data_IF_321044613049
#
_entry.id   IF_321044613049
#
_cell.length_a   1.000
_cell.length_b   1.000
_cell.length_c   1.000
_cell.angle_alpha   90.00
_cell.angle_beta   90.00
_cell.angle_gamma   90.00
#
_symmetry.space_group_name_H-M   'P 1'
#
loop_
_entity.id
_entity.type
_entity.pdbx_description
1 polymer ?
#
# COMPACT_ATOMS: atom_id res chain seq x y z
N UNK A 1 3.55 7.56 -0.60
CA UNK A 1 3.87 7.68 0.59
C UNK A 1 3.03 8.67 0.99
N UNK A 2 2.07 8.27 1.79
CA UNK A 2 1.38 9.82 2.41
C UNK A 2 1.47 9.07 4.54
N UNK A 3 2.25 8.85 4.78
CA UNK A 3 2.30 8.87 6.47
C UNK A 3 2.67 10.03 6.50
N UNK A 4 2.46 10.53 7.99
CA UNK A 4 2.61 11.53 8.67
C UNK A 4 4.40 11.58 9.24
N UNK A 5 4.64 12.26 8.82
CA UNK A 5 6.66 12.08 9.59
C UNK A 5 7.03 11.40 10.59
N UNK A 6 5.93 11.56 11.41
CA UNK A 6 5.87 10.86 12.85
C UNK A 6 5.72 9.45 12.66
N UNK A 7 4.85 8.72 12.39
CA UNK A 7 4.60 7.13 11.66
C UNK A 7 6.11 6.31 11.13
N UNK A 8 7.18 7.27 10.38
CA UNK A 8 8.23 6.89 9.93
C UNK A 8 9.70 6.96 10.66
N UNK A 9 9.70 7.97 11.39
CA UNK A 9 10.97 8.80 11.99
C UNK A 9 11.05 7.94 13.59
N UNK A 10 9.93 7.33 13.98
CA UNK A 10 9.82 6.82 15.69
C UNK A 10 10.30 5.19 15.57
N UNK A 11 10.47 5.21 14.39
CA UNK A 11 11.09 3.31 13.76
C UNK A 11 11.96 3.29 13.34
N UNK A 12 13.07 2.19 13.94
CA UNK A 12 14.22 1.71 13.69
C UNK A 12 14.31 1.00 12.02
N UNK A 13 14.02 1.92 11.07
CA UNK A 13 13.43 1.86 9.79
C UNK A 13 13.96 3.18 8.44
N UNK A 14 15.00 2.49 7.85
CA UNK A 14 15.25 4.11 6.89
C UNK A 14 14.28 3.40 5.72
N UNK A 15 13.87 4.76 4.87
CA UNK A 15 13.38 4.76 3.45
C UNK A 15 14.61 4.90 2.44
N UNK A 16 14.52 3.88 2.05
CA UNK A 16 16.08 3.69 1.16
C UNK A 16 15.67 4.49 -0.39
N UNK A 17 14.35 4.45 -0.75
CA UNK A 17 14.01 5.43 -1.98
C UNK A 17 12.62 5.18 -2.08
N UNK A 18 12.05 5.96 -3.13
CA UNK A 18 11.01 6.56 -3.56
C UNK A 18 10.87 5.96 -4.51
N UNK A 19 10.22 5.15 -5.23
CA UNK A 19 10.03 4.58 -6.92
C UNK A 19 8.24 5.15 -7.33
N UNK A 20 7.96 5.98 -8.06
CA UNK A 20 6.26 6.57 -8.54
C UNK A 20 6.45 6.76 -9.92
N UNK A 21 5.51 6.01 -10.56
CA UNK A 21 4.88 6.64 -12.38
C UNK A 21 4.39 7.63 -12.73
N UNK A 22 4.52 8.52 -10.95
CA UNK A 22 4.47 10.64 -11.67
C UNK A 22 5.18 11.47 -10.63
N UNK A 23 5.34 12.36 -11.10
CA UNK A 23 6.42 13.09 -10.28
C UNK A 23 6.14 13.97 -9.47
N UNK A 24 4.87 14.40 -9.34
CA UNK A 24 4.15 15.08 -8.44
C UNK A 24 4.76 15.48 -6.77
N UNK A 25 5.38 14.72 -6.37
CA UNK A 25 5.83 14.25 -4.70
C UNK A 25 7.70 14.41 -4.82
N UNK A 26 7.91 14.46 -6.12
CA UNK A 26 9.60 14.63 -5.94
C UNK A 26 10.42 15.82 -4.62
N UNK A 27 9.78 17.01 -4.91
CA UNK A 27 10.20 18.30 -4.20
C UNK A 27 10.22 17.18 -3.08
N UNK A 28 8.86 16.94 -2.45
CA UNK A 28 8.74 16.71 -0.92
C UNK A 28 9.46 15.68 -0.42
N UNK A 29 8.87 14.47 -1.39
CA UNK A 29 10.27 13.17 -0.69
C UNK A 29 11.52 13.61 -0.86
N UNK A 30 12.31 14.27 -1.59
CA UNK A 30 13.43 14.98 -1.60
C UNK A 30 14.24 15.91 -0.98
N UNK A 31 13.17 16.98 -0.50
CA UNK A 31 13.13 17.68 0.69
C UNK A 31 13.59 17.11 1.98
N UNK A 32 12.66 15.41 2.07
CA UNK A 32 13.12 14.61 3.52
C UNK A 32 14.59 14.02 3.25
N UNK A 33 15.43 14.24 2.21
CA UNK A 33 16.62 13.60 1.83
C UNK A 33 16.26 11.92 1.51
N UNK A 34 15.54 11.85 1.00
CA UNK A 34 14.91 10.47 -0.06
C UNK A 34 15.22 10.69 -0.77
N UNK A 35 15.83 9.73 -1.90
CA UNK A 35 16.00 9.64 -3.19
C UNK A 35 14.67 9.32 -3.68
N UNK A 36 14.34 9.93 -4.85
CA UNK A 36 13.20 9.61 -5.45
C UNK A 36 13.25 9.49 -7.10
N UNK A 37 12.53 8.61 -7.29
CA UNK A 37 13.10 8.05 -8.78
C UNK A 37 11.25 7.84 -9.45
N UNK A 38 11.50 8.75 -10.71
CA UNK A 38 9.83 8.39 -11.57
C UNK A 38 10.75 7.55 -12.61
N UNK A 39 9.70 6.34 -12.64
CA UNK A 39 9.40 5.57 -13.71
C UNK A 39 8.36 5.47 -14.05
N UNK A 40 7.87 6.12 -15.13
CA UNK A 40 6.74 6.29 -15.93
C UNK A 40 6.56 5.02 -16.67
N UNK A 41 4.86 4.73 -16.35
CA UNK A 41 4.82 3.26 -16.98
C UNK A 41 3.92 3.43 -18.20
N UNK A 42 4.34 3.05 -19.23
CA UNK A 42 3.69 2.88 -20.55
C UNK A 42 2.46 1.58 -20.78
N UNK A 43 1.02 2.51 -20.67
CA UNK A 43 -0.08 1.04 -20.60
C UNK A 43 0.18 -0.16 -21.31
N UNK A 44 0.99 0.46 -22.97
CA UNK A 44 1.06 -0.50 -23.79
C UNK A 44 1.99 -1.83 -23.48
N UNK A 45 3.50 -1.27 -23.16
CA UNK A 45 4.26 -1.79 -22.77
C UNK A 45 4.72 -1.75 -21.17
N UNK A 46 4.83 -2.25 -20.30
CA UNK A 46 4.55 -1.99 -18.87
C UNK A 46 6.46 -2.95 -18.29
N UNK A 47 7.09 -3.40 -19.41
CA UNK A 47 7.98 -4.37 -19.12
C UNK A 47 9.62 -3.84 -18.49
N UNK A 48 9.45 -2.21 -18.92
CA UNK A 48 10.69 -1.69 -18.87
C UNK A 48 10.74 -1.10 -17.66
N UNK A 49 9.37 -0.19 -17.40
CA UNK A 49 9.23 0.02 -16.07
C UNK A 49 9.26 -0.88 -14.71
N UNK A 50 8.42 -2.10 -15.08
CA UNK A 50 8.72 -3.25 -14.13
C UNK A 50 10.18 -3.48 -13.85
N UNK A 51 11.12 -4.04 -14.76
CA UNK A 51 12.87 -3.73 -14.69
C UNK A 51 13.02 -3.13 -14.61
N UNK A 52 12.84 -1.52 -14.44
CA UNK A 52 13.14 -0.77 -13.60
C UNK A 52 13.41 -0.32 -12.27
N UNK A 53 11.89 -1.08 -12.19
CA UNK A 53 11.46 -1.02 -10.52
C UNK A 53 12.25 -2.11 -9.52
N UNK A 54 12.59 -3.06 -10.22
CA UNK A 54 13.06 -4.65 -9.81
C UNK A 54 14.80 -3.95 -9.77
N UNK A 55 15.35 -3.43 -10.76
CA UNK A 55 16.58 -3.12 -10.47
C UNK A 55 16.82 -2.20 -9.07
N UNK A 56 16.16 -0.91 -9.01
CA UNK A 56 16.02 0.18 -8.42
C UNK A 56 15.94 -0.08 -6.64
N UNK A 57 15.12 -1.39 -6.81
CA UNK A 57 14.50 -1.82 -5.38
C UNK A 57 16.11 -2.71 -4.95
N UNK A 58 16.63 -3.39 -6.06
CA UNK A 58 17.91 -4.00 -5.71
C UNK A 58 18.85 -3.42 -5.44
N UNK A 59 18.99 -2.43 -6.21
CA UNK A 59 20.44 -0.99 -6.19
C UNK A 59 20.56 -0.58 -4.57
N UNK A 60 19.28 -0.51 -4.34
CA UNK A 60 18.93 -0.07 -2.57
C UNK A 60 19.19 -1.10 -1.30
N UNK A 61 19.11 -2.10 -1.91
CA UNK A 61 19.25 -3.10 -1.01
C UNK A 61 17.44 -3.42 -0.30
N UNK A 62 16.64 -2.96 -0.97
CA UNK A 62 15.44 -2.69 -0.08
C UNK A 62 14.75 -4.03 1.10
N UNK A 63 14.72 -4.48 1.75
CA UNK A 63 14.52 -5.20 2.68
C UNK A 63 12.35 -5.73 2.64
N UNK A 64 11.71 -4.79 2.62
CA UNK A 64 10.71 -4.46 2.22
C UNK A 64 10.10 -3.55 1.26
N UNK A 65 9.01 -3.87 0.54
CA UNK A 65 8.91 -3.04 -0.57
C UNK A 65 7.14 -2.99 -0.19
N UNK A 66 6.98 -1.15 -0.04
CA UNK A 66 5.55 -0.82 0.33
C UNK A 66 4.97 -0.12 -1.26
N UNK A 67 3.68 -0.84 -1.18
CA UNK A 67 2.56 -0.30 -2.34
C UNK A 67 1.83 -0.07 -1.91
N UNK A 68 1.81 1.83 -2.07
CA UNK A 68 1.12 2.68 -1.50
C UNK A 68 0.24 3.52 -2.75
N UNK A 69 -0.90 3.24 -2.61
CA UNK A 69 -1.73 3.86 -4.20
C UNK A 69 -0.90 3.75 -5.66
N UNK A 70 -0.44 2.22 -5.66
CA UNK A 70 0.44 1.59 -6.84
C UNK A 70 -1.36 0.89 -7.72
N UNK A 71 -1.40 1.77 -8.67
CA UNK A 71 -2.90 1.21 -9.10
C UNK A 71 -1.99 0.10 -10.61
N UNK A 72 -0.81 -0.43 -10.32
CA UNK A 72 -0.69 -1.48 -11.34
C UNK A 72 -0.64 -3.05 -10.56
N UNK A 73 -0.36 -3.94 -11.58
CA UNK A 73 -0.21 -5.73 -10.62
C UNK A 73 1.24 -6.06 -10.55
N UNK A 74 2.14 -6.06 -9.88
CA UNK A 74 3.35 -6.85 -9.80
C UNK A 74 3.66 -7.98 -10.72
N UNK A 75 4.43 -7.77 -11.61
CA UNK A 75 5.05 -8.93 -12.19
C UNK A 75 5.12 -9.94 -11.10
N UNK A 76 4.63 -11.28 -11.71
CA UNK A 76 4.86 -12.23 -11.06
C UNK A 76 6.74 -12.61 -10.28
N UNK A 77 7.56 -12.16 -11.01
CA UNK A 77 9.07 -12.89 -10.59
C UNK A 77 9.49 -11.66 -9.87
N UNK A 78 8.52 -9.89 -9.41
CA UNK A 78 8.96 -9.22 -8.16
C UNK A 78 8.12 -9.78 -6.98
N UNK A 79 7.13 -10.54 -7.33
CA UNK A 79 6.08 -11.45 -6.12
C UNK A 79 6.90 -12.42 -5.61
N UNK A 80 7.37 -13.17 -6.35
CA UNK A 80 8.64 -14.49 -6.00
C UNK A 80 9.55 -13.88 -5.17
N UNK A 81 10.20 -13.02 -6.11
CA UNK A 81 11.19 -12.84 -4.99
C UNK A 81 11.51 -11.99 -4.13
N UNK A 82 10.42 -11.16 -3.36
CA UNK A 82 9.90 -10.41 -2.45
C UNK A 82 8.86 -11.15 -1.52
N UNK A 83 8.71 -12.70 -1.96
CA UNK A 83 7.65 -13.23 -1.49
C UNK A 83 7.38 -12.89 0.07
N UNK A 84 6.82 -12.82 0.84
CA UNK A 84 6.44 -12.55 2.40
C UNK A 84 7.10 -10.86 2.88
N UNK A 85 7.54 -10.12 1.31
CA UNK A 85 7.91 -8.87 1.49
C UNK A 85 7.88 -7.68 1.33
N UNK A 86 6.37 -8.32 0.36
CA UNK A 86 5.73 -6.97 -0.18
C UNK A 86 4.32 -6.57 0.20
N UNK A 87 4.33 -5.28 0.66
CA UNK A 87 3.20 -5.41 1.75
C UNK A 87 2.38 -4.01 0.83
N UNK A 88 0.92 -4.45 0.71
CA UNK A 88 -0.06 -3.36 0.16
C UNK A 88 -0.98 -2.83 1.08
N UNK A 89 -1.41 -1.73 0.66
CA UNK A 89 -2.31 -0.80 1.64
C UNK A 89 -3.71 -0.53 0.32
N UNK A 90 -4.62 -1.98 0.51
CA UNK A 90 -5.73 -1.57 -0.26
C UNK A 90 -7.07 -0.47 0.51
N UNK A 91 -7.64 -0.23 -0.33
CA UNK A 91 -8.31 0.82 0.06
C UNK A 91 -9.90 0.63 0.62
N UNK A 92 -10.15 -0.81 0.76
CA UNK A 92 -11.43 -0.98 1.37
C UNK A 92 -11.03 -2.20 2.33
N UNK A 93 -12.39 -2.42 2.93
CA UNK A 93 -12.09 -3.39 3.89
C UNK A 93 -12.12 -4.95 3.43
N UNK A 94 -11.31 -5.41 2.88
CA UNK A 94 -11.39 -7.06 2.32
C UNK A 94 -11.78 -8.04 3.09
N UNK A 95 -12.88 -8.71 2.39
CA UNK A 95 -12.49 -9.21 0.69
C UNK A 95 -13.89 -8.16 -0.15
N UNK A 96 -14.20 -7.04 0.45
CA UNK A 96 -15.62 -5.90 -0.31
C UNK A 96 -14.77 -5.50 -1.06
N UNK A 97 -15.25 -4.90 -1.96
CA UNK A 97 -14.98 -4.02 -3.14
C UNK A 97 -13.64 -3.48 -3.69
N UNK A 98 -13.11 -5.25 -4.21
CA UNK A 98 -12.48 -5.43 -5.13
C UNK A 98 -11.96 -4.86 -5.90
N UNK A 99 -11.06 -4.41 -6.24
CA UNK A 99 -10.63 -3.01 -7.86
C UNK A 99 -10.86 -1.88 -7.76
N UNK A 100 -11.27 -1.21 -8.50
CA UNK A 100 -11.26 0.30 -8.89
C UNK A 100 -12.36 1.07 -8.05
N UNK A 101 -12.09 2.30 -7.74
CA UNK A 101 -12.95 3.38 -7.03
C UNK A 101 -14.03 2.71 -6.01
N UNK A 102 -13.54 2.04 -4.74
CA UNK A 102 -14.30 1.50 -3.53
C UNK A 102 -15.34 2.45 -3.02
N UNK A 103 -15.00 3.77 -3.02
CA UNK A 103 -15.74 4.68 -2.17
C UNK A 103 -17.11 4.72 -2.84
N UNK A 104 -16.83 4.78 -4.53
CA UNK A 104 -18.18 5.01 -5.21
C UNK A 104 -18.79 3.90 -5.29
N UNK A 105 -18.52 2.50 -4.95
CA UNK A 105 -18.91 1.34 -4.82
C UNK A 105 -19.77 1.26 -3.40
N UNK A 106 -19.20 1.72 -2.56
CA UNK A 106 -19.68 1.79 -1.25
C UNK A 106 -20.66 2.65 -1.08
N UNK A 107 -20.32 4.27 -1.50
CA UNK A 107 -21.61 5.41 -1.98
C UNK A 107 -23.13 4.72 -2.67
N UNK A 108 -22.59 3.84 -3.52
CA UNK A 108 -23.79 3.27 -4.45
C UNK A 108 -24.74 2.06 -3.73
N UNK A 109 -23.85 1.54 -3.01
CA UNK A 109 -24.15 0.27 -1.74
C UNK A 109 -25.26 0.64 -0.94
N UNK A 110 -25.12 1.81 -0.48
CA UNK A 110 -25.25 2.66 0.91
C UNK A 110 -24.91 2.07 1.84
N UNK A 111 -23.49 1.42 1.90
CA UNK A 111 -22.98 0.71 2.82
C UNK A 111 -22.78 1.88 4.34
N UNK A 112 -22.75 1.46 5.36
CA UNK A 112 -22.68 2.09 6.78
C UNK A 112 -21.14 2.03 7.46
N UNK A 113 -19.75 1.42 6.48
CA UNK A 113 -18.94 1.11 7.19
C UNK A 113 -18.02 1.03 5.68
N UNK A 114 -16.69 1.89 5.76
CA UNK A 114 -15.81 1.80 4.94
C UNK A 114 -14.28 1.52 5.30
N UNK A 115 -13.56 0.97 4.57
CA UNK A 115 -11.78 1.01 5.67
C UNK A 115 -10.79 0.63 4.69
N UNK A 116 -10.03 0.19 5.41
CA UNK A 116 -8.84 -0.18 4.70
C UNK A 116 -8.21 -1.72 4.85
N UNK A 117 -7.33 -2.02 4.06
CA UNK A 117 -6.82 -3.42 4.71
C UNK A 117 -5.18 -3.19 3.99
N UNK A 118 -4.26 -3.47 4.65
CA UNK A 118 -2.96 -4.05 4.95
C UNK A 118 -2.78 -5.18 4.64
N UNK A 119 -2.06 -5.90 3.96
CA UNK A 119 -1.62 -7.41 3.28
C UNK A 119 -0.94 -7.40 2.72
N UNK A 120 0.05 -8.59 2.65
CA UNK A 120 1.13 -9.46 1.81
C UNK A 120 0.65 -9.63 0.39
N UNK A 121 1.49 -8.94 -0.51
CA UNK A 121 1.02 -9.16 -1.85
C UNK A 121 1.47 -10.55 -2.23
N UNK A 122 0.37 -11.10 -2.92
CA UNK A 122 0.88 -12.24 -3.66
C UNK A 122 0.02 -12.26 -5.43
N UNK A 123 0.29 -13.44 -5.82
CA UNK A 123 0.49 -13.58 -7.73
C UNK A 123 -1.12 -13.08 -7.94
N UNK A 124 -2.29 -13.62 -6.82
CA UNK A 124 -3.44 -13.45 -6.93
C UNK A 124 -3.85 -11.99 -6.26
N UNK A 125 -4.33 -11.18 -6.93
CA UNK A 125 -4.63 -9.20 -6.68
C UNK A 125 -5.89 -9.31 -5.57
N UNK A 126 -5.43 -8.87 -4.51
CA UNK A 126 -6.04 -8.10 -3.20
C UNK A 126 -6.10 -9.02 -2.52
N UNK A 127 -5.56 -10.50 -2.80
CA UNK A 127 -6.13 -12.13 -1.83
C UNK A 127 -5.06 -12.41 -1.00
N UNK A 128 -3.96 -11.57 -0.87
CA UNK A 128 -3.00 -12.01 -0.09
C UNK A 128 -3.30 -12.34 1.64
N UNK A 129 -2.24 -12.48 2.42
CA UNK A 129 -2.34 -12.70 3.80
C UNK A 129 -2.43 -10.94 4.69
N UNK A 130 -4.12 -10.88 5.42
CA UNK A 130 -4.13 -9.91 5.65
C UNK A 130 -3.35 -9.37 7.38
N UNK A 131 -2.67 -8.83 7.14
CA UNK A 131 -1.87 -8.01 8.61
C UNK A 131 -2.78 -7.00 9.39
N UNK A 132 -3.16 -6.33 8.59
CA UNK A 132 -3.92 -4.89 9.28
C UNK A 132 -5.51 -4.45 8.62
N UNK A 133 -6.67 -4.55 9.50
CA UNK A 133 -7.37 -3.97 8.84
C UNK A 133 -7.90 -2.77 9.89
N UNK A 134 -8.70 -1.85 9.39
CA UNK A 134 -9.77 -1.17 10.04
C UNK A 134 -11.06 -0.30 9.20
N UNK A 135 -11.69 0.05 10.22
CA UNK A 135 -13.19 0.60 9.03
C UNK A 135 -13.38 2.29 10.14
N UNK A 136 -14.02 2.90 9.29
CA UNK A 136 -15.03 4.28 10.02
C UNK A 136 -16.55 4.06 9.48
N UNK A 137 -17.19 4.55 10.49
CA UNK A 137 -18.84 4.47 10.04
C UNK A 137 -18.78 5.63 9.21
N UNK A 138 -19.59 5.71 8.46
CA UNK A 138 -20.11 6.64 7.53
C UNK A 138 -21.48 6.71 7.41
N UNK A 139 -22.60 7.85 7.29
CA UNK A 139 -23.90 8.51 6.91
C UNK A 139 -24.68 8.37 5.51
N UNK A 140 -25.52 8.59 5.56
CA UNK A 140 -26.30 9.20 4.58
C UNK A 140 -25.99 10.34 3.92
N UNK A 141 -25.15 11.24 4.65
CA UNK A 141 -25.20 12.72 5.06
C UNK A 141 -23.55 12.73 4.19
N UNK A 142 -23.14 11.71 4.12
CA UNK A 142 -21.46 11.67 3.89
C UNK A 142 -21.48 11.56 2.42
N UNK A 143 -20.72 12.49 2.00
CA UNK A 143 -20.35 12.84 0.77
C UNK A 143 -19.46 11.70 0.14
N UNK A 144 -19.28 11.55 -1.20
CA UNK A 144 -18.09 11.04 -1.60
C UNK A 144 -16.86 11.35 -1.58
N UNK A 145 -16.81 12.72 -1.22
CA UNK A 145 -15.40 13.34 -0.74
C UNK A 145 -14.69 12.91 0.46
N UNK A 146 -15.87 13.49 1.21
CA UNK A 146 -16.09 13.02 2.74
C UNK A 146 -15.31 11.46 2.70
N UNK A 147 -16.27 10.18 2.54
CA UNK A 147 -15.52 8.94 2.59
C UNK A 147 -14.29 8.87 1.61
N UNK A 148 -13.62 9.60 0.95
CA UNK A 148 -12.58 9.47 0.31
C UNK A 148 -11.48 9.82 1.54
N UNK A 149 -11.76 11.06 2.19
CA UNK A 149 -11.23 11.91 3.30
C UNK A 149 -11.01 10.99 4.51
N UNK A 150 -11.85 10.02 5.05
CA UNK A 150 -12.07 9.15 5.91
C UNK A 150 -11.58 8.12 5.83
N UNK A 151 -11.53 7.70 4.38
CA UNK A 151 -10.73 6.57 4.01
C UNK A 151 -9.19 6.71 3.92
N UNK A 152 -9.09 7.86 3.58
CA UNK A 152 -7.07 8.15 3.37
C UNK A 152 -6.60 8.07 4.68
N UNK A 153 -7.45 8.62 5.63
CA UNK A 153 -7.17 8.60 7.43
C UNK A 153 -6.80 7.27 8.03
N UNK A 154 -8.10 6.44 7.54
CA UNK A 154 -7.88 5.02 8.08
C UNK A 154 -6.88 4.50 6.93
N UNK A 155 -6.46 4.12 5.70
CA UNK A 155 -5.24 4.36 5.60
C UNK A 155 -3.88 4.03 5.93
N UNK A 156 -3.88 5.83 6.05
CA UNK A 156 -2.76 5.79 6.82
C UNK A 156 -2.63 5.24 8.40
N UNK A 157 -3.49 4.63 8.64
CA UNK A 157 -3.36 4.25 10.10
C UNK A 157 -2.85 2.79 10.58
N UNK A 158 -3.48 2.06 9.02
CA UNK A 158 -3.53 0.58 8.99
C UNK A 158 -2.62 0.68 8.31
N UNK A 159 -1.89 0.53 7.30
CA UNK A 159 -0.78 0.72 6.61
C UNK A 159 0.35 1.17 7.79
N UNK A 160 0.48 2.39 8.44
CA UNK A 160 1.45 2.35 9.15
C UNK A 160 1.53 1.26 10.72
N UNK A 161 0.47 0.29 11.32
CA UNK A 161 0.50 -0.19 12.22
C UNK A 161 0.63 -1.71 11.48
N UNK A 162 0.47 -1.84 10.14
CA UNK A 162 0.29 -3.21 9.89
C UNK A 162 2.34 -3.29 9.23
N UNK A 163 2.91 -2.07 8.75
CA UNK A 163 4.38 -2.14 8.38
C UNK A 163 4.61 -2.25 9.78
N UNK A 164 4.58 -2.00 11.05
CA UNK A 164 4.89 -2.02 12.34
C UNK A 164 5.24 -3.31 12.90
N UNK A 165 4.29 -4.33 12.66
CA UNK A 165 4.04 -5.19 12.92
C UNK A 165 5.24 -6.64 12.61
N UNK A 166 5.29 -5.84 10.69
CA UNK A 166 6.08 -6.82 10.23
C UNK A 166 7.44 -6.31 10.87
N UNK A 167 7.84 -4.80 10.69
CA UNK A 167 9.59 -4.65 11.30
C UNK A 167 9.47 -5.01 12.91
N UNK A 168 8.74 -5.52 13.38
CA UNK A 168 9.28 -6.02 14.54
C UNK A 168 8.75 -7.26 14.74
N UNK A 169 8.75 -7.93 13.98
CA UNK A 169 8.71 -9.64 13.56
C UNK A 169 7.70 -10.53 14.40
N UNK A 170 6.57 -9.34 14.15
CA UNK A 170 5.15 -9.77 14.88
C UNK A 170 4.03 -10.70 14.37
N UNK A 171 4.39 -10.89 12.60
CA UNK A 171 3.87 -11.37 11.91
C UNK A 171 3.89 -13.07 11.73
N UNK A 172 3.27 -13.93 12.25
CA UNK A 172 3.40 -14.94 11.65
C UNK A 172 2.67 -15.60 10.84
N UNK A 173 2.50 -16.12 9.13
CA UNK A 173 1.73 -16.32 8.35
C UNK A 173 1.56 -17.95 8.44
N UNK A 174 0.49 -18.16 8.03
CA UNK A 174 0.10 -19.42 7.83
C UNK A 174 -1.13 -19.93 7.05
N UNK A 175 -0.53 -20.21 5.98
CA UNK A 175 -1.68 -20.56 4.68
C UNK A 175 -1.73 -18.84 4.31
N UNK A 176 -3.08 -18.42 3.82
CA UNK A 176 -3.67 -17.27 3.88
C UNK A 176 -4.01 -16.48 5.15
N UNK A 177 -3.51 -16.67 5.91
CA UNK A 177 -4.29 -16.11 7.17
C UNK A 177 -2.53 -15.33 7.69
N UNK A 178 -2.53 -14.41 8.95
CA UNK A 178 -1.44 -14.15 9.76
C UNK A 178 -2.21 -14.17 11.11
N UNK A 179 -1.23 -14.25 12.16
CA UNK A 179 -1.47 -13.92 13.38
C UNK A 179 -0.26 -12.82 13.76
N UNK A 180 -0.72 -12.36 14.16
CA UNK A 180 -0.14 -10.94 14.94
C UNK A 180 -0.11 -10.91 16.31
N UNK A 181 1.34 -10.61 17.02
CA UNK A 181 1.97 -10.83 18.52
C UNK A 181 1.76 -9.94 18.91
#
# INVERSE_FOLDING_TARGET
>A
LVGSEMCIRDRDCEIACVISNHDDLRSMVEWHGIPYYHVPVNPQDKEPAFAEVSRLVKQHEADVVVLARYMQILPPELCSEYAGRVINIHHSFLPSFVGAKPYHQASLRGVKLIGATCHYVTEELDAGPIIEQDVVRVSHSDSIEDMVRFGRDVEKMVLARGLRYHLEDRVLVHGNKTVVF
#
